data_IF_245415615004
#
_entry.id   IF_245415615004
#
_cell.length_a   1.000
_cell.length_b   1.000
_cell.length_c   1.000
_cell.angle_alpha   90.00
_cell.angle_beta   90.00
_cell.angle_gamma   90.00
#
_symmetry.space_group_name_H-M   'P 1'
#
loop_
_entity.id
_entity.type
_entity.pdbx_description
1 polymer ?
#
# COMPACT_ATOMS: atom_id res chain seq x y z
N UNK A 1 -0.28 -24.79 16.20
CA UNK A 1 0.63 -23.95 16.58
C UNK A 1 0.85 -22.80 15.27
N UNK A 2 0.09 -21.78 15.63
CA UNK A 2 -0.07 -20.27 14.43
C UNK A 2 1.74 -19.24 14.95
N UNK A 3 2.48 -19.82 13.78
CA UNK A 3 3.66 -19.44 14.04
C UNK A 3 3.32 -17.74 13.33
N UNK A 4 2.52 -16.64 14.35
CA UNK A 4 2.67 -15.63 13.83
C UNK A 4 4.15 -14.99 13.79
N UNK A 5 4.33 -13.98 12.48
CA UNK A 5 6.14 -13.64 12.50
C UNK A 5 6.37 -13.21 13.66
N UNK A 6 5.81 -12.62 14.36
CA UNK A 6 5.52 -11.61 15.55
C UNK A 6 6.53 -12.62 16.46
N UNK A 7 6.02 -13.35 16.54
CA UNK A 7 6.92 -14.28 18.08
C UNK A 7 8.16 -14.64 17.67
N UNK A 8 8.89 -14.27 16.31
CA UNK A 8 10.66 -14.98 16.19
C UNK A 8 11.38 -13.62 16.71
N UNK A 9 11.68 -13.28 17.51
CA UNK A 9 12.62 -12.26 18.01
C UNK A 9 14.47 -12.62 17.78
N UNK A 10 14.78 -12.15 17.31
CA UNK A 10 16.03 -12.50 17.12
C UNK A 10 16.90 -11.84 17.73
N UNK A 11 16.74 -10.97 18.59
CA UNK A 11 17.41 -10.21 18.87
C UNK A 11 17.18 -9.01 20.43
N UNK A 12 17.02 -9.38 21.46
CA UNK A 12 17.04 -8.50 22.37
C UNK A 12 18.00 -7.18 23.26
N UNK A 13 18.44 -6.30 22.38
CA UNK A 13 19.25 -5.49 23.66
C UNK A 13 18.26 -4.32 23.62
N UNK A 14 17.72 -4.05 24.96
CA UNK A 14 17.54 -2.82 25.45
C UNK A 14 18.11 -1.81 24.18
N UNK A 15 17.60 -0.89 23.62
CA UNK A 15 16.19 -0.77 23.79
C UNK A 15 15.15 -1.04 22.46
N UNK A 16 15.83 -1.52 21.33
CA UNK A 16 15.46 -2.70 20.08
C UNK A 16 15.46 -4.02 19.70
N UNK A 17 14.08 -4.49 19.65
CA UNK A 17 13.51 -5.72 19.19
C UNK A 17 13.49 -5.82 17.98
N UNK A 18 14.17 -6.51 18.00
CA UNK A 18 14.50 -6.87 15.52
C UNK A 18 13.85 -8.07 15.70
N UNK A 19 12.37 -8.21 15.02
CA UNK A 19 11.80 -9.10 14.71
C UNK A 19 11.94 -9.56 13.16
N UNK A 20 11.57 -10.53 13.01
CA UNK A 20 10.94 -11.24 11.88
C UNK A 20 10.33 -9.90 11.09
N UNK A 21 9.20 -9.51 11.77
CA UNK A 21 8.13 -8.93 10.68
C UNK A 21 8.96 -7.66 10.31
N UNK A 22 10.19 -7.05 10.85
CA UNK A 22 10.78 -5.75 10.56
C UNK A 22 11.67 -6.04 9.50
N UNK A 23 12.52 -7.15 9.87
CA UNK A 23 12.97 -7.58 8.68
C UNK A 23 12.16 -7.35 7.09
N UNK A 24 11.13 -8.74 6.77
CA UNK A 24 10.46 -8.39 6.18
C UNK A 24 9.50 -7.22 5.56
N UNK A 25 9.03 -6.29 6.62
CA UNK A 25 8.71 -5.06 6.38
C UNK A 25 9.95 -4.22 5.53
N UNK A 26 11.21 -4.35 5.77
CA UNK A 26 12.48 -3.19 5.04
C UNK A 26 12.32 -3.93 3.98
N UNK A 27 12.54 -5.63 3.75
CA UNK A 27 12.68 -6.33 1.87
C UNK A 27 11.60 -5.87 1.45
N UNK A 28 10.46 -5.82 2.21
CA UNK A 28 9.24 -5.36 1.12
C UNK A 28 9.58 -4.18 0.71
N UNK A 29 9.73 -2.77 1.30
CA UNK A 29 9.82 -1.72 1.35
C UNK A 29 11.07 -1.72 -0.16
N UNK A 30 11.90 -1.96 0.25
CA UNK A 30 12.99 -2.21 -0.67
C UNK A 30 12.91 -2.77 -2.13
N UNK A 31 12.05 -3.64 -2.02
CA UNK A 31 11.24 -4.28 -3.00
C UNK A 31 11.03 -3.39 -3.60
N UNK A 32 9.65 -3.02 -2.91
CA UNK A 32 8.63 -1.94 -4.21
C UNK A 32 9.45 -0.63 -4.51
N UNK A 33 10.28 0.18 -3.62
CA UNK A 33 11.21 1.70 -4.14
C UNK A 33 12.01 0.69 -5.11
N UNK A 34 12.71 -0.24 -5.56
CA UNK A 34 13.39 -0.69 -6.16
C UNK A 34 12.77 -0.68 -7.53
N UNK A 35 11.57 -1.62 -7.20
CA UNK A 35 10.50 -1.87 -8.81
C UNK A 35 9.86 -0.62 -8.98
N UNK A 36 9.36 0.20 -7.78
CA UNK A 36 8.64 1.87 -8.30
C UNK A 36 9.94 2.39 -8.75
N UNK A 37 11.04 2.50 -8.59
CA UNK A 37 12.23 3.36 -9.52
C UNK A 37 12.65 2.89 -10.50
N UNK A 38 12.57 1.38 -10.71
CA UNK A 38 13.16 0.67 -12.12
C UNK A 38 11.87 0.90 -12.84
N UNK A 39 10.37 1.16 -12.84
CA UNK A 39 9.19 1.26 -13.57
C UNK A 39 9.41 2.64 -13.67
N UNK A 40 9.34 3.49 -13.25
CA UNK A 40 9.13 5.06 -13.32
C UNK A 40 10.40 4.97 -14.16
N UNK A 41 11.30 4.40 -14.62
CA UNK A 41 12.42 4.94 -14.92
C UNK A 41 12.42 4.29 -16.60
N UNK A 42 11.49 3.42 -16.73
CA UNK A 42 11.27 2.64 -18.42
C UNK A 42 9.72 3.51 -18.42
N UNK A 43 9.21 4.24 -18.20
CA UNK A 43 8.57 4.90 -18.46
C UNK A 43 8.42 5.42 -20.08
N UNK A 44 7.77 4.76 -21.40
CA UNK A 44 8.23 5.19 -22.52
C UNK A 44 6.99 6.03 -22.60
N UNK A 45 6.77 7.07 -23.21
CA UNK A 45 6.15 8.41 -23.48
C UNK A 45 5.48 8.26 -25.02
N UNK A 46 6.49 7.46 -25.71
CA UNK A 46 6.15 7.19 -27.27
C UNK A 46 5.59 5.70 -27.87
N UNK A 47 4.78 5.30 -28.46
CA UNK A 47 4.37 4.16 -28.86
C UNK A 47 5.52 3.56 -29.72
N UNK A 48 5.56 2.23 -29.77
CA UNK A 48 4.64 0.75 -29.12
C UNK A 48 4.54 1.14 -27.13
N UNK A 49 3.61 1.96 -26.95
CA UNK A 49 3.89 1.37 -25.19
C UNK A 49 3.88 -0.67 -25.28
N UNK A 50 4.81 -0.92 -24.12
CA UNK A 50 4.58 -2.10 -23.65
C UNK A 50 4.17 -2.86 -23.25
N UNK A 51 3.56 -3.83 -23.75
CA UNK A 51 2.21 -4.54 -23.27
C UNK A 51 2.14 -4.84 -21.71
N UNK A 52 3.61 -4.21 -20.23
CA UNK A 52 3.04 -4.16 -19.48
C UNK A 52 2.69 -2.92 -18.80
N UNK A 53 2.85 -1.97 -19.63
CA UNK A 53 2.50 -0.66 -19.21
C UNK A 53 1.26 -0.51 -19.66
N UNK A 54 0.27 -1.11 -20.55
CA UNK A 54 -0.90 -1.24 -20.77
C UNK A 54 -1.33 -1.80 -19.86
N UNK A 55 -1.11 -2.91 -19.39
CA UNK A 55 -1.49 -3.40 -18.48
C UNK A 55 -1.67 -2.59 -16.74
N UNK A 56 -0.44 -1.82 -16.58
CA UNK A 56 -0.49 -0.78 -15.37
C UNK A 56 -1.74 0.18 -15.68
N UNK A 57 -2.18 0.61 -16.77
CA UNK A 57 -2.54 1.74 -17.55
C UNK A 57 -4.15 0.71 -17.15
N UNK A 58 -4.60 -0.02 -17.36
CA UNK A 58 -5.89 -0.60 -16.75
C UNK A 58 -5.88 -0.82 -15.85
N UNK A 59 -4.99 -1.10 -14.82
CA UNK A 59 -5.37 -1.60 -13.12
C UNK A 59 -5.20 0.30 -12.74
N UNK A 60 -4.63 1.03 -13.46
CA UNK A 60 -4.93 2.63 -12.72
C UNK A 60 -6.47 3.17 -13.07
N UNK A 61 -6.23 2.78 -13.98
CA UNK A 61 -7.83 3.31 -14.52
C UNK A 61 -9.09 2.56 -13.92
N UNK A 62 -8.57 1.34 -13.61
CA UNK A 62 -9.52 0.79 -13.08
C UNK A 62 -10.22 1.10 -11.52
N UNK A 63 -8.85 1.38 -10.88
CA UNK A 63 -8.47 1.63 -9.44
C UNK A 63 -9.42 3.43 -9.56
N UNK A 64 -8.79 3.95 -10.60
CA UNK A 64 -9.51 5.65 -10.48
C UNK A 64 -10.89 5.97 -10.60
N UNK A 65 -11.51 4.77 -11.80
CA UNK A 65 -13.25 4.58 -12.03
C UNK A 65 -13.81 3.84 -10.34
N UNK A 66 -13.06 3.26 -9.98
CA UNK A 66 -13.57 2.42 -8.44
C UNK A 66 -13.87 3.77 -7.63
N UNK A 67 -12.19 4.63 -7.51
CA UNK A 67 -12.68 5.42 -5.94
C UNK A 67 -13.75 6.44 -6.41
N UNK A 68 -14.18 6.72 -8.18
CA UNK A 68 -14.81 7.73 -8.49
C UNK A 68 -16.28 7.12 -8.03
N UNK A 69 -16.00 5.93 -8.04
CA UNK A 69 -18.01 5.67 -8.14
C UNK A 69 -18.29 5.61 -6.51
N UNK A 70 -17.00 5.41 -5.43
CA UNK A 70 -17.59 5.02 -4.13
C UNK A 70 -18.02 6.56 -3.59
N UNK A 71 -16.52 7.38 -3.36
CA UNK A 71 -16.40 8.76 -3.15
C UNK A 71 -17.50 9.93 -4.02
N UNK A 72 -17.73 9.84 -4.95
CA UNK A 72 -18.12 10.80 -6.11
C UNK A 72 -17.28 11.81 -6.20
N UNK A 73 -15.90 11.49 -6.00
CA UNK A 73 -15.17 12.83 -5.85
C UNK A 73 -14.06 12.91 -6.49
N UNK A 74 -13.01 13.77 -7.21
CA UNK A 74 -11.91 13.18 -7.71
C UNK A 74 -11.26 12.46 -6.79
N UNK A 75 -10.72 11.63 -7.83
CA UNK A 75 -10.38 10.77 -7.24
C UNK A 75 -8.89 10.81 -7.31
N UNK A 76 -8.24 12.29 -7.97
CA UNK A 76 -6.50 12.03 -8.03
C UNK A 76 -5.94 12.41 -6.74
N UNK A 77 -6.46 12.72 -5.48
CA UNK A 77 -5.69 12.75 -4.49
C UNK A 77 -5.53 11.58 -3.64
N UNK A 78 -6.69 10.79 -3.95
CA UNK A 78 -6.75 9.52 -3.25
C UNK A 78 -5.89 8.55 -4.01
N UNK A 79 -5.91 8.74 -5.16
CA UNK A 79 -5.10 7.44 -6.28
C UNK A 79 -3.88 7.09 -5.97
N UNK A 80 -3.50 7.88 -5.61
CA UNK A 80 -1.46 8.25 -4.96
C UNK A 80 -1.44 7.03 -3.70
N UNK A 81 -2.35 7.50 -2.64
CA UNK A 81 -2.33 7.04 -1.77
C UNK A 81 -2.63 5.32 -1.41
N UNK A 82 -3.96 5.20 -2.17
CA UNK A 82 -4.57 3.96 -2.53
C UNK A 82 -3.76 3.01 -3.37
N UNK A 83 -3.24 3.86 -4.33
CA UNK A 83 -2.51 3.10 -5.55
C UNK A 83 -1.32 2.46 -4.99
N UNK A 84 -0.32 3.57 -4.04
CA UNK A 84 0.44 2.72 -3.07
C UNK A 84 0.04 1.35 -2.40
N UNK A 85 -0.86 1.19 -1.39
CA UNK A 85 -1.32 0.44 -0.74
C UNK A 85 -1.78 -0.39 -1.38
N UNK A 86 -2.21 -0.49 -2.61
CA UNK A 86 -2.80 -1.30 -3.61
C UNK A 86 -1.38 -2.57 -3.97
N UNK A 87 -0.47 -1.31 -4.85
CA UNK A 87 0.66 -1.96 -5.28
C UNK A 87 1.36 -3.02 -4.01
N UNK A 88 1.72 -2.31 -2.83
CA UNK A 88 2.27 -2.89 -1.51
C UNK A 88 1.51 -4.30 -1.44
N UNK A 89 0.28 -4.69 -0.73
CA UNK A 89 -0.52 -5.54 -0.71
C UNK A 89 -0.51 -6.71 -2.19
N UNK A 90 -1.20 -6.35 -3.51
CA UNK A 90 -1.05 -7.38 -4.27
C UNK A 90 0.91 -8.02 -4.43
N UNK A 91 2.10 -6.54 -4.29
CA UNK A 91 3.32 -7.06 -4.58
C UNK A 91 3.63 -8.06 -3.56
N UNK A 92 3.31 -7.91 -1.77
CA UNK A 92 3.54 -8.23 -0.89
C UNK A 92 2.79 -10.18 -0.96
N UNK A 93 1.68 -10.36 -1.50
CA UNK A 93 1.03 -11.42 -1.64
C UNK A 93 1.66 -12.55 -2.98
N UNK A 94 1.90 -11.29 -3.79
CA UNK A 94 2.37 -12.58 -5.03
C UNK A 94 3.95 -13.15 -4.61
N UNK A 95 4.58 -12.49 -3.41
CA UNK A 95 5.63 -12.80 -3.06
C UNK A 95 5.82 -14.44 -2.67
N UNK A 96 4.41 -14.42 -1.69
CA UNK A 96 4.34 -15.73 -1.43
C UNK A 96 4.17 -17.15 -1.97
N UNK A 97 4.61 -16.78 -3.10
CA UNK A 97 4.77 -17.95 -3.98
C UNK A 97 5.74 -18.33 -3.81
N UNK A 98 6.69 -17.92 -3.55
CA UNK A 98 8.17 -18.04 -3.13
C UNK A 98 8.27 -19.05 -1.90
N UNK A 99 8.36 -19.71 -2.28
CA UNK A 99 8.82 -21.24 -1.29
C UNK A 99 10.04 -20.30 -0.25
N UNK A 100 9.75 -20.22 1.67
CA UNK A 100 10.14 -19.29 2.24
C UNK A 100 9.87 -18.08 2.69
N UNK A 101 9.09 -17.60 1.18
CA UNK A 101 8.45 -15.95 1.53
C UNK A 101 7.65 -15.87 2.47
N UNK A 102 7.86 -15.13 3.95
CA UNK A 102 6.81 -14.89 4.75
C UNK A 102 6.34 -13.49 4.26
N UNK A 103 5.15 -13.32 3.69
CA UNK A 103 4.42 -11.86 3.47
C UNK A 103 4.46 -10.97 4.74
N UNK A 104 4.64 -9.74 4.46
CA UNK A 104 4.55 -8.94 5.93
C UNK A 104 2.63 -8.41 6.26
N UNK A 105 2.06 -8.81 5.26
CA UNK A 105 0.56 -8.95 5.24
C UNK A 105 0.48 -9.96 5.67
N UNK A 106 0.72 -11.42 6.46
CA UNK A 106 0.65 -12.52 6.65
C UNK A 106 0.94 -11.98 8.34
N UNK A 107 1.20 -10.99 8.73
CA UNK A 107 1.03 -10.76 10.05
C UNK A 107 0.25 -9.64 10.70
N UNK A 108 -0.62 -10.00 11.99
CA UNK A 108 -1.36 -9.18 12.29
C UNK A 108 -0.53 -7.68 12.62
N UNK A 109 0.17 -7.47 12.88
CA UNK A 109 1.00 -6.04 13.41
C UNK A 109 0.95 -5.22 12.30
N UNK A 110 1.43 -5.62 11.14
CA UNK A 110 2.10 -4.96 9.91
C UNK A 110 -0.23 -4.82 9.13
N UNK A 111 -0.84 -5.54 8.87
CA UNK A 111 -2.11 -5.34 8.91
C UNK A 111 -3.26 -3.94 9.46
N UNK A 112 -3.07 -3.83 10.89
CA UNK A 112 -3.08 -3.31 11.78
C UNK A 112 -2.61 -1.71 11.73
N UNK A 113 -1.29 -1.80 11.89
CA UNK A 113 -0.67 -0.51 11.12
C UNK A 113 -0.94 -0.21 9.74
N UNK A 114 -1.39 -0.68 8.58
CA UNK A 114 -1.83 -0.06 7.86
C UNK A 114 -3.35 0.24 7.57
N UNK A 115 -4.34 -0.48 8.68
CA UNK A 115 -5.51 -0.12 8.92
C UNK A 115 -5.79 0.66 9.61
N UNK A 116 -4.79 1.16 11.17
CA UNK A 116 -4.56 2.84 11.10
C UNK A 116 -4.03 3.85 10.16
N UNK A 117 -3.26 3.44 9.23
CA UNK A 117 -2.90 4.28 8.24
C UNK A 117 -4.04 4.82 7.41
N UNK A 118 -4.88 3.99 6.97
CA UNK A 118 -6.37 4.15 6.30
C UNK A 118 -7.26 5.13 7.13
N UNK A 119 -7.37 4.20 8.42
CA UNK A 119 -8.40 4.66 9.44
C UNK A 119 -7.71 6.58 9.92
N UNK A 120 -6.66 7.07 9.52
CA UNK A 120 -6.10 8.09 10.01
C UNK A 120 -6.32 9.23 8.72
N UNK A 121 -5.60 8.48 7.37
CA UNK A 121 -6.06 9.09 6.03
C UNK A 121 -7.18 9.68 5.71
N UNK A 122 -7.80 8.58 5.75
CA UNK A 122 -9.40 8.45 4.88
C UNK A 122 -10.07 9.82 5.49
N UNK A 123 -10.37 10.50 7.01
CA UNK A 123 -10.74 11.74 7.50
C UNK A 123 -10.09 12.91 7.15
N UNK A 124 -8.64 12.87 6.86
CA UNK A 124 -7.80 14.07 6.87
C UNK A 124 -8.38 14.01 5.31
N UNK A 125 -8.13 13.39 4.13
CA UNK A 125 -8.40 13.00 3.44
C UNK A 125 -10.05 14.29 2.84
N UNK A 126 -11.02 13.86 4.03
CA UNK A 126 -12.16 14.19 3.65
C UNK A 126 -12.29 15.72 4.17
N UNK A 127 -11.33 16.06 4.93
CA UNK A 127 -11.42 17.74 5.44
C UNK A 127 -10.91 18.12 4.81
N UNK A 128 -9.93 18.01 3.77
CA UNK A 128 -8.81 18.49 3.06
C UNK A 128 -9.83 18.93 1.83
N UNK A 129 -10.53 18.04 1.13
CA UNK A 129 -11.51 18.30 0.07
C UNK A 129 -12.57 19.19 0.43
N UNK A 130 -13.19 18.79 1.74
CA UNK A 130 -14.43 19.22 1.72
C UNK A 130 -14.36 20.41 2.65
N UNK A 131 -13.08 21.01 3.51
CA UNK A 131 -13.36 22.37 4.23
C UNK A 131 -13.85 21.64 5.41
N UNK A 132 -13.70 22.70 6.87
CA UNK A 132 -13.27 22.02 8.11
C UNK A 132 -15.13 22.03 8.30
N UNK A 133 -15.63 23.45 7.51
CA UNK A 133 -17.29 23.57 7.97
C UNK A 133 -18.22 22.92 7.05
N UNK A 134 -17.97 22.18 6.12
CA UNK A 134 -19.06 21.40 5.14
C UNK A 134 -19.20 19.60 6.37
N UNK A 135 -18.00 18.98 6.94
CA UNK A 135 -17.94 17.71 7.57
C UNK A 135 -18.79 17.75 8.96
N UNK A 136 -19.22 18.79 9.31
CA UNK A 136 -19.49 18.38 10.76
C UNK A 136 -21.55 18.49 10.44
N UNK A 137 -21.82 19.23 9.16
CA UNK A 137 -23.23 19.44 8.86
C UNK A 137 -23.65 18.11 8.00
N UNK A 138 -22.85 16.85 7.77
CA UNK A 138 -23.18 15.26 7.51
C UNK A 138 -23.12 14.51 8.20
N UNK A 139 -22.93 14.46 9.18
CA UNK A 139 -23.09 13.10 10.21
C UNK A 139 -23.98 13.65 11.13
N UNK A 140 -25.02 14.37 10.78
CA UNK A 140 -26.23 14.16 11.39
C UNK A 140 -27.85 14.03 10.42
#
# INVERSE_FOLDING_TARGET
MEITPDSIVFYTREPIVLNATLLFTWLTMGLLVGVSGWVTRQLSVCPPLPAWQNLLEMVVDGMYNQIRDITQQDPEPYLSFVGTLFLFIVTSNLLTVVPGYHAPTGSLSTTVALALCVFVAVPIFGIRQQGLGNYSVRWQ
#
